data_IF_167485985959
#
_entry.id   IF_167485985959
#
_cell.length_a   1.000
_cell.length_b   1.000
_cell.length_c   1.000
_cell.angle_alpha   90.00
_cell.angle_beta   90.00
_cell.angle_gamma   90.00
#
_symmetry.space_group_name_H-M   'P 1'
#
loop_
_entity.id
_entity.type
_entity.pdbx_description
1 polymer ?
#
# COMPACT_ATOMS: atom_id res chain seq x y z
N UNK A 1 -4.47 3.22 11.09
CA UNK A 1 -5.30 2.48 10.38
C UNK A 1 -5.50 2.91 8.67
N UNK A 2 -5.77 2.42 7.64
CA UNK A 2 -5.67 3.16 6.44
C UNK A 2 -7.08 2.26 5.99
N UNK A 3 -7.68 3.16 5.39
CA UNK A 3 -8.65 3.78 4.77
C UNK A 3 -8.68 3.56 3.28
N UNK A 4 -9.70 3.47 2.25
CA UNK A 4 -9.76 3.68 0.96
C UNK A 4 -10.00 5.64 0.89
N UNK A 5 -8.86 5.83 0.28
CA UNK A 5 -9.00 7.22 0.22
C UNK A 5 -7.63 8.05 0.62
N UNK A 6 -7.55 6.97 1.50
CA UNK A 6 -6.09 8.06 2.05
C UNK A 6 -4.64 7.81 1.28
N UNK A 7 -3.96 8.98 1.46
CA UNK A 7 -2.66 8.90 0.53
C UNK A 7 -1.99 8.32 1.60
N UNK A 8 -1.08 7.62 1.27
CA UNK A 8 0.14 6.92 1.88
C UNK A 8 1.32 7.15 0.88
N UNK A 9 2.78 6.90 1.51
CA UNK A 9 4.08 6.72 1.12
C UNK A 9 4.74 5.54 1.74
N UNK A 10 5.37 4.66 0.51
CA UNK A 10 5.66 3.44 0.46
C UNK A 10 7.18 3.67 1.26
N UNK A 11 7.58 3.04 2.52
CA UNK A 11 9.03 3.75 3.15
C UNK A 11 9.74 2.08 2.73
N UNK A 12 11.22 2.16 3.41
CA UNK A 12 12.08 1.78 2.71
C UNK A 12 12.34 0.18 3.18
N UNK A 13 11.23 0.05 3.95
CA UNK A 13 10.87 -1.35 4.70
C UNK A 13 10.39 -2.22 3.55
N UNK A 14 10.07 -1.71 2.45
CA UNK A 14 9.35 -2.01 1.84
C UNK A 14 10.36 -3.31 0.35
N UNK A 15 9.87 -4.42 -0.07
CA UNK A 15 10.74 -5.29 -0.68
C UNK A 15 10.69 -4.71 -1.99
N UNK A 16 9.65 -4.37 -2.69
CA UNK A 16 9.84 -3.71 -4.43
C UNK A 16 10.38 -2.54 -4.37
N UNK A 17 11.94 -2.20 -4.03
CA UNK A 17 12.39 -1.16 -4.61
C UNK A 17 12.36 -0.54 -5.07
N UNK A 18 11.93 -0.54 -6.42
CA UNK A 18 11.10 0.37 -7.10
C UNK A 18 9.83 1.65 -6.79
N UNK A 19 9.38 0.99 -5.45
CA UNK A 19 8.37 1.95 -5.54
C UNK A 19 8.70 2.63 -3.74
N UNK A 20 9.55 2.26 -3.15
CA UNK A 20 10.29 3.01 -2.28
C UNK A 20 9.47 4.51 -2.70
N UNK A 21 8.96 5.74 -1.56
CA UNK A 21 9.14 7.04 -1.87
C UNK A 21 8.07 7.34 -2.49
N UNK A 22 7.43 6.58 -3.41
CA UNK A 22 6.36 6.99 -4.19
C UNK A 22 5.13 6.78 -3.03
N UNK A 23 4.05 8.51 -3.77
CA UNK A 23 2.77 8.40 -2.96
C UNK A 23 1.58 7.74 -3.45
N UNK A 24 0.84 7.12 -2.72
CA UNK A 24 0.11 6.46 -3.71
C UNK A 24 -1.35 6.31 -2.97
N UNK A 25 -2.47 6.52 -3.47
CA UNK A 25 -3.83 6.53 -2.77
C UNK A 25 -4.47 5.09 -2.44
N UNK A 26 -4.62 4.86 -1.07
CA UNK A 26 -5.05 3.31 -0.84
C UNK A 26 -6.38 3.28 -1.69
N UNK A 27 -6.62 1.96 -1.98
CA UNK A 27 -8.29 2.08 -3.02
C UNK A 27 -9.23 1.02 -2.33
N UNK A 28 -8.63 0.25 -0.88
CA UNK A 28 -9.48 -0.79 -0.64
C UNK A 28 -8.64 -0.71 1.28
N UNK A 29 -10.04 -1.19 2.10
CA UNK A 29 -10.09 -1.12 2.95
C UNK A 29 -8.56 -1.89 3.75
N UNK A 30 -8.24 -2.13 5.26
CA UNK A 30 -7.38 -3.12 5.51
C UNK A 30 -7.71 -4.71 5.09
N UNK A 31 -7.04 -5.50 4.57
CA UNK A 31 -7.37 -6.76 4.37
C UNK A 31 -6.71 -7.64 5.22
N UNK A 32 -6.72 -8.83 6.24
CA UNK A 32 -5.87 -9.52 6.83
C UNK A 32 -6.15 -10.92 6.10
N UNK A 33 -4.34 -11.19 6.20
CA UNK A 33 -3.69 -12.22 5.29
C UNK A 33 -4.77 -13.70 5.90
N UNK A 34 -5.13 -14.57 5.28
CA UNK A 34 -4.90 -16.18 6.10
C UNK A 34 -4.31 -16.47 6.46
N UNK A 35 -3.29 -16.59 5.82
CA UNK A 35 -1.84 -17.50 5.66
C UNK A 35 -0.68 -16.62 6.95
N UNK A 36 -0.99 -15.66 7.12
CA UNK A 36 0.03 -14.83 8.30
C UNK A 36 -0.38 -13.52 9.10
N UNK A 37 -0.27 -13.11 9.68
CA UNK A 37 0.08 -12.06 10.63
C UNK A 37 -0.46 -10.72 9.92
N UNK A 38 -0.27 -10.67 8.36
CA UNK A 38 -0.05 -9.60 7.54
C UNK A 38 -1.53 -8.68 7.36
N UNK A 39 -1.06 -7.54 7.15
CA UNK A 39 -2.04 -6.63 7.02
C UNK A 39 -1.82 -5.93 5.82
N UNK A 40 -2.72 -6.40 4.57
CA UNK A 40 -2.15 -5.16 3.65
C UNK A 40 -3.83 -4.43 3.11
N UNK A 41 -3.01 -3.24 2.35
CA UNK A 41 -4.16 -2.60 1.81
C UNK A 41 -3.89 -2.65 0.16
N UNK A 42 -4.62 -2.10 -0.81
CA UNK A 42 -4.57 -1.91 -2.25
C UNK A 42 -4.08 -0.87 -2.62
N UNK A 43 -3.51 0.02 -3.56
CA UNK A 43 -3.33 1.19 -3.75
C UNK A 43 -3.35 1.50 -5.52
N UNK A 44 -3.91 2.61 -5.79
CA UNK A 44 -4.00 2.55 -7.35
C UNK A 44 -2.38 2.37 -8.34
N UNK A 45 -2.42 1.43 -9.25
CA UNK A 45 -1.07 1.65 -10.38
C UNK A 45 -0.66 2.74 -10.28
N UNK A 46 -0.19 2.65 -10.18
CA UNK A 46 1.09 4.25 -10.42
C UNK A 46 1.78 4.35 -11.59
N UNK A 47 1.28 4.90 -12.89
CA UNK A 47 1.70 4.66 -14.22
C UNK A 47 1.65 3.58 -15.07
N UNK A 48 0.52 2.95 -14.66
CA UNK A 48 0.39 1.32 -15.03
C UNK A 48 -1.38 1.11 -15.40
N UNK A 49 -1.67 0.31 -16.11
CA UNK A 49 -2.66 0.00 -16.51
C UNK A 49 -3.30 -1.51 -15.19
N UNK A 50 -4.01 -1.58 -15.08
CA UNK A 50 -4.97 -2.23 -14.33
C UNK A 50 -4.41 -3.30 -13.11
N UNK A 51 -3.62 -3.50 -12.60
CA UNK A 51 -4.12 -4.18 -11.27
C UNK A 51 -3.30 -3.09 -10.14
N UNK A 52 -4.50 -3.16 -8.93
CA UNK A 52 -3.84 -2.52 -7.79
C UNK A 52 -2.71 -3.25 -6.92
N UNK A 53 -1.83 -2.05 -6.47
CA UNK A 53 -0.81 -2.76 -6.06
C UNK A 53 -1.07 -3.21 -4.31
N UNK A 54 -0.72 -4.14 -3.95
CA UNK A 54 -0.92 -4.63 -2.75
C UNK A 54 0.25 -4.51 -1.56
N UNK A 55 0.18 -3.75 -0.66
CA UNK A 55 1.58 -3.81 0.39
C UNK A 55 1.05 -3.76 1.77
N UNK A 56 2.11 -4.52 2.87
CA UNK A 56 1.52 -4.61 3.88
C UNK A 56 1.56 -3.00 4.83
N UNK A 57 0.82 -2.90 5.67
CA UNK A 57 0.75 -1.59 6.16
C UNK A 57 2.03 -1.31 6.70
N UNK A 58 2.77 -2.50 7.69
CA UNK A 58 4.06 -1.91 8.00
C UNK A 58 5.14 -1.12 6.90
N UNK A 59 4.53 -1.11 5.70
CA UNK A 59 5.42 -0.47 4.82
C UNK A 59 4.98 0.99 4.08
N UNK A 60 3.99 0.91 4.44
CA UNK A 60 3.38 2.47 4.38
C UNK A 60 3.22 3.47 5.28
N UNK A 61 3.58 4.56 5.72
CA UNK A 61 2.72 5.67 6.79
C UNK A 61 1.84 6.90 5.53
N UNK A 62 1.20 7.32 6.42
CA UNK A 62 0.00 7.99 6.06
C UNK A 62 0.47 9.44 5.63
N UNK A 63 0.52 9.92 4.21
CA UNK A 63 1.33 11.10 4.12
C UNK A 63 -0.27 12.34 3.76
N UNK A 64 0.51 13.05 4.38
CA UNK A 64 -0.77 14.13 4.97
C UNK A 64 -0.78 15.41 3.94
#
# INVERSE_FOLDING_TARGET
>A
MFKKGDTVIVLPTCHERSMIGKILTVTSSEIKLTYSDGIVVFTEPKGRKGREHAFLIEDLALHS
#
